data_IF_608820895970
#
_entry.id   IF_608820895970
#
_cell.length_a   1.000
_cell.length_b   1.000
_cell.length_c   1.000
_cell.angle_alpha   90.00
_cell.angle_beta   90.00
_cell.angle_gamma   90.00
#
_symmetry.space_group_name_H-M   'P 1'
#
loop_
_entity.id
_entity.type
_entity.pdbx_description
1 polymer ?
#
# COMPACT_ATOMS: atom_id res chain seq x y z
N UNK A 1 -42.42 -1.25 10.30
CA UNK A 1 -41.13 -0.89 10.75
C UNK A 1 -40.58 -1.57 10.81
N UNK A 2 -39.52 -2.24 10.05
CA UNK A 2 -38.13 -3.45 10.28
C UNK A 2 -37.03 -2.26 10.33
N UNK A 3 -36.90 -2.12 11.44
CA UNK A 3 -35.41 -1.32 11.80
C UNK A 3 -34.29 -2.55 11.54
N UNK A 4 -33.71 -2.28 10.61
CA UNK A 4 -32.52 -3.31 9.89
C UNK A 4 -31.30 -2.16 10.10
N UNK A 5 -30.71 -2.76 11.45
CA UNK A 5 -29.53 -2.22 12.50
C UNK A 5 -28.41 -2.47 11.04
N UNK A 6 -28.30 -1.30 10.00
CA UNK A 6 -27.12 -0.95 9.31
C UNK A 6 -26.22 -0.69 10.23
N UNK A 7 -25.30 -1.70 10.64
CA UNK A 7 -23.78 -1.11 11.21
C UNK A 7 -23.12 -0.67 9.79
N UNK A 8 -23.17 0.72 10.68
CA UNK A 8 -21.91 1.63 10.01
C UNK A 8 -21.08 1.19 8.76
N UNK A 9 -21.83 1.39 7.43
CA UNK A 9 -21.20 1.15 6.48
C UNK A 9 -20.34 2.69 5.85
N UNK A 10 -19.51 2.32 5.67
CA UNK A 10 -18.44 2.78 5.22
C UNK A 10 -18.18 2.48 3.70
N UNK A 11 -18.61 2.97 3.00
CA UNK A 11 -18.84 3.08 1.55
C UNK A 11 -18.03 4.02 1.52
N UNK A 12 -16.41 3.40 -0.02
CA UNK A 12 -15.70 4.15 -0.04
C UNK A 12 -15.92 3.90 -1.51
N UNK A 13 -16.26 5.00 -2.33
CA UNK A 13 -16.23 5.29 -4.13
C UNK A 13 -14.98 5.82 -4.40
N UNK A 14 -14.29 4.89 -5.18
CA UNK A 14 -13.32 5.17 -5.67
C UNK A 14 -13.42 5.88 -7.17
N UNK A 15 -14.21 6.36 -7.30
CA UNK A 15 -13.89 7.77 -8.62
C UNK A 15 -12.91 7.14 -9.35
N UNK A 16 -12.57 6.00 -10.16
CA UNK A 16 -11.35 6.53 -11.17
C UNK A 16 -12.10 6.79 -12.19
N UNK A 17 -12.14 7.95 -12.64
CA UNK A 17 -12.34 8.82 -13.97
C UNK A 17 -10.36 9.33 -14.11
N UNK A 18 -10.26 7.85 -15.28
CA UNK A 18 -9.47 8.27 -16.35
C UNK A 18 -9.08 7.14 -17.01
N UNK A 19 -9.72 6.68 -18.21
CA UNK A 19 -9.08 6.44 -19.65
C UNK A 19 -8.11 5.24 -19.85
N UNK A 20 -7.44 4.60 -18.45
CA UNK A 20 -6.57 3.47 -19.24
C UNK A 20 -7.04 2.25 -17.98
N UNK A 21 -7.56 1.10 -18.34
CA UNK A 21 -7.52 0.22 -17.70
C UNK A 21 -6.31 -0.66 -17.29
N UNK A 22 -5.37 -0.39 -18.45
CA UNK A 22 -3.98 -1.09 -18.14
C UNK A 22 -3.60 -0.80 -17.04
N UNK A 23 -3.64 0.55 -16.51
CA UNK A 23 -2.68 1.40 -15.40
C UNK A 23 -3.14 0.89 -14.34
N UNK A 24 -4.44 0.46 -14.04
CA UNK A 24 -4.76 0.07 -12.45
C UNK A 24 -4.54 -1.46 -12.52
N UNK A 25 -4.62 -2.49 -13.43
CA UNK A 25 -3.90 -3.57 -13.49
C UNK A 25 -2.14 -3.77 -13.31
N UNK A 26 -1.65 -2.27 -13.61
CA UNK A 26 -0.06 -2.52 -12.93
C UNK A 26 -0.22 -2.55 -11.45
N UNK A 27 0.44 -3.47 -10.68
CA UNK A 27 0.56 -3.51 -9.27
C UNK A 27 1.36 -2.28 -8.89
N UNK A 28 1.95 -1.46 -9.43
CA UNK A 28 2.41 -0.22 -8.87
C UNK A 28 1.70 0.95 -8.90
N UNK A 29 0.59 0.97 -10.01
CA UNK A 29 -0.03 2.46 -10.12
C UNK A 29 -1.52 1.75 -8.94
N UNK A 30 -2.02 0.51 -8.72
CA UNK A 30 -3.37 0.44 -7.66
C UNK A 30 -2.25 0.57 -6.76
N UNK A 31 -1.01 0.15 -5.87
CA UNK A 31 -0.64 0.26 -4.62
C UNK A 31 -0.50 2.01 -4.25
N UNK A 32 0.86 2.66 -5.23
CA UNK A 32 1.08 3.76 -4.99
C UNK A 32 0.17 5.08 -5.22
N UNK A 33 -0.67 5.03 -5.95
CA UNK A 33 -1.51 5.88 -6.53
C UNK A 33 -2.84 5.88 -5.54
N UNK A 34 -3.75 4.71 -6.29
CA UNK A 34 -5.03 4.24 -5.89
C UNK A 34 -5.04 3.90 -4.54
N UNK A 35 -4.60 2.97 -3.57
CA UNK A 35 -4.46 2.88 -2.65
C UNK A 35 -3.93 3.47 -1.52
N UNK A 36 -3.14 3.92 -1.96
CA UNK A 36 -2.16 5.11 -1.00
C UNK A 36 -3.05 6.05 -0.64
N UNK A 37 -3.29 6.84 -2.20
CA UNK A 37 -4.17 8.32 -2.09
C UNK A 37 -5.64 8.24 -1.13
N UNK A 38 -6.50 6.61 -1.47
CA UNK A 38 -7.50 6.31 -0.91
C UNK A 38 -7.39 6.31 0.63
N UNK A 39 -6.14 5.39 1.34
CA UNK A 39 -5.86 5.08 2.67
C UNK A 39 -5.20 7.14 3.32
N UNK A 40 -4.70 7.63 2.24
CA UNK A 40 -4.37 8.87 2.82
C UNK A 40 -5.58 9.67 3.22
N UNK A 41 -6.86 10.02 1.67
CA UNK A 41 -7.84 10.72 1.94
C UNK A 41 -8.64 10.40 3.66
N UNK A 42 -8.61 9.04 3.12
CA UNK A 42 -9.67 8.12 4.54
C UNK A 42 -8.63 8.71 5.88
N UNK A 43 -7.49 8.31 6.34
CA UNK A 43 -7.04 8.46 7.29
C UNK A 43 -6.72 10.47 7.86
N UNK A 44 -6.74 11.05 6.83
CA UNK A 44 -6.70 11.99 7.28
C UNK A 44 -8.20 13.11 8.58
N UNK A 45 -8.71 11.95 8.27
CA UNK A 45 -9.82 12.08 9.01
C UNK A 45 -9.74 11.87 10.92
N UNK A 46 -8.74 10.94 11.05
CA UNK A 46 -8.47 10.87 12.17
C UNK A 46 -6.82 11.40 12.38
N UNK A 47 -6.65 12.32 12.99
CA UNK A 47 -5.40 13.30 13.34
C UNK A 47 -4.39 12.27 14.54
N UNK A 48 -5.13 11.47 15.01
CA UNK A 48 -4.94 10.89 16.54
C UNK A 48 -4.67 9.32 16.55
N UNK A 49 -3.87 9.09 15.33
CA UNK A 49 -3.85 7.67 14.46
C UNK A 49 -2.47 7.44 15.19
N UNK A 50 -2.16 6.42 16.34
CA UNK A 50 -1.36 5.63 17.11
C UNK A 50 0.02 5.30 16.25
N UNK A 51 1.21 4.91 17.32
CA UNK A 51 1.91 4.49 16.48
C UNK A 51 1.70 2.77 16.45
N UNK A 52 1.26 2.08 16.99
CA UNK A 52 0.56 0.90 17.22
C UNK A 52 -0.90 0.66 16.22
N UNK A 53 -1.23 1.35 15.10
CA UNK A 53 -1.83 1.98 14.22
C UNK A 53 -3.41 1.49 14.65
N UNK A 54 -3.82 2.38 16.10
CA UNK A 54 -4.90 2.20 16.90
C UNK A 54 -5.81 3.58 15.97
N UNK A 55 -6.54 3.01 15.27
CA UNK A 55 -7.75 4.61 14.78
C UNK A 55 -8.64 4.36 14.99
N UNK A 56 -9.44 5.45 15.36
CA UNK A 56 -11.02 5.88 15.64
C UNK A 56 -11.71 5.92 15.00
N UNK A 57 -11.14 5.55 13.45
CA UNK A 57 -11.91 5.47 12.56
C UNK A 57 -12.36 4.06 12.18
N UNK A 58 -13.61 3.69 11.64
CA UNK A 58 -14.22 2.76 11.54
C UNK A 58 -13.31 1.91 9.98
N UNK A 59 -13.06 0.67 10.47
CA UNK A 59 -12.59 -0.37 9.10
C UNK A 59 -13.21 -0.04 7.95
N UNK A 60 -12.75 0.67 6.59
CA UNK A 60 -13.22 0.49 5.24
C UNK A 60 -13.84 -1.23 5.29
N UNK A 61 -15.26 -0.91 4.89
CA UNK A 61 -15.85 -2.43 4.89
C UNK A 61 -16.08 -2.23 3.13
N UNK A 62 -16.53 -1.54 1.98
CA UNK A 62 -17.08 -1.40 1.05
C UNK A 62 -15.68 -0.64 0.36
N UNK A 63 -15.80 -0.99 -0.88
CA UNK A 63 -14.67 -0.26 -2.36
C UNK A 63 -15.76 -0.40 -3.24
N UNK A 64 -15.99 0.52 -4.30
CA UNK A 64 -16.57 0.63 -4.74
C UNK A 64 -15.40 1.05 -6.65
N UNK A 65 -15.50 0.02 -7.09
CA UNK A 65 -14.74 0.67 -8.75
C UNK A 65 -15.94 0.58 -9.78
N UNK A 66 -16.14 2.17 -9.81
CA UNK A 66 -17.22 2.91 -10.52
C UNK A 66 -17.20 2.33 -11.91
N UNK A 67 -16.41 3.01 -12.16
CA UNK A 67 -16.11 1.92 -14.07
C UNK A 67 -15.45 0.75 -14.57
N UNK A 68 -15.65 -0.18 -13.45
CA UNK A 68 -15.01 -1.30 -13.81
C UNK A 68 -15.92 -2.49 -13.37
N UNK A 69 -15.12 -3.51 -14.21
CA UNK A 69 -15.74 -4.85 -13.79
C UNK A 69 -14.70 -5.75 -12.79
N UNK A 70 -15.43 -6.70 -12.43
CA UNK A 70 -14.73 -7.84 -11.25
C UNK A 70 -12.99 -8.03 -11.75
N UNK A 71 -12.96 -7.89 -12.85
CA UNK A 71 -11.55 -8.27 -13.46
C UNK A 71 -10.40 -7.73 -14.17
N UNK A 72 -11.28 -6.32 -13.87
CA UNK A 72 -10.16 -5.12 -14.66
C UNK A 72 -9.07 -4.50 -13.71
N UNK A 73 -9.43 -4.55 -12.28
CA UNK A 73 -8.35 -4.22 -11.49
C UNK A 73 -7.57 -5.60 -10.80
N UNK A 74 -7.50 -6.33 -11.35
CA UNK A 74 -6.54 -7.69 -10.97
C UNK A 74 -4.82 -7.85 -11.97
N UNK A 75 -4.01 -7.65 -11.34
CA UNK A 75 -3.39 -8.39 -11.76
C UNK A 75 -2.82 -9.59 -12.36
N UNK A 76 -2.06 -9.92 -13.35
CA UNK A 76 -2.02 -11.65 -13.52
C UNK A 76 -1.68 -12.20 -12.57
N UNK A 77 -0.57 -11.84 -11.70
CA UNK A 77 0.12 -12.45 -10.22
C UNK A 77 -1.13 -12.29 -9.05
N UNK A 78 -1.90 -11.55 -8.99
CA UNK A 78 -3.17 -11.05 -7.84
C UNK A 78 -2.41 -10.41 -7.01
N UNK A 79 -1.72 -9.82 -7.41
CA UNK A 79 -1.12 -8.92 -6.14
C UNK A 79 -1.92 -7.71 -5.60
N UNK A 80 -2.43 -7.23 -6.48
CA UNK A 80 -3.34 -5.70 -6.24
C UNK A 80 -4.54 -6.61 -5.22
N UNK A 81 -5.25 -8.05 -5.34
CA UNK A 81 -6.00 -8.32 -4.89
C UNK A 81 -5.40 -8.70 -3.34
N UNK A 82 -4.20 -9.44 -3.14
CA UNK A 82 -3.23 -9.94 -2.02
C UNK A 82 -3.54 -8.38 -1.23
N UNK A 83 -2.92 -7.26 -1.86
CA UNK A 83 -2.90 -6.26 -0.96
C UNK A 83 -3.77 -5.21 -0.19
N UNK A 84 -5.00 -5.17 -1.26
CA UNK A 84 -6.27 -5.08 -0.47
C UNK A 84 -6.65 -5.86 0.46
N UNK A 85 -6.19 -7.38 -0.49
CA UNK A 85 -7.20 -8.00 1.26
C UNK A 85 -5.85 -7.97 2.55
N UNK A 86 -5.04 -7.52 2.26
CA UNK A 86 -4.10 -7.47 3.99
C UNK A 86 -4.46 -6.37 4.06
N UNK A 87 -4.39 -5.18 3.76
CA UNK A 87 -4.89 -4.10 3.84
C UNK A 87 -5.99 -3.73 4.84
N UNK A 88 -7.31 -4.40 4.15
CA UNK A 88 -8.03 -4.86 5.15
C UNK A 88 -9.03 -6.09 4.09
N UNK A 89 -8.90 -6.63 5.27
CA UNK A 89 -9.30 -8.52 5.57
C UNK A 89 -10.94 -8.50 5.21
N UNK A 90 -11.69 -7.92 5.51
CA UNK A 90 -12.83 -7.37 5.51
C UNK A 90 -13.88 -7.01 4.31
N UNK A 91 -13.06 -6.26 3.79
CA UNK A 91 -13.39 -5.67 2.34
C UNK A 91 -14.30 -6.03 1.12
N UNK A 92 -15.56 -5.82 1.01
CA UNK A 92 -15.96 -5.90 -0.10
C UNK A 92 -15.71 -4.73 -1.20
N UNK A 93 -15.50 -5.87 -2.46
CA UNK A 93 -15.16 -4.79 -3.53
C UNK A 93 -17.06 -5.14 -4.53
N UNK A 94 -17.15 -4.14 -4.90
CA UNK A 94 -18.33 -3.74 -5.79
C UNK A 94 -18.25 -3.02 -7.04
N UNK A 95 -19.18 -3.31 -7.74
CA UNK A 95 -18.18 -2.81 -9.57
C UNK A 95 -19.31 -1.94 -9.98
N UNK A 96 -19.91 -1.76 -11.27
CA UNK A 96 -20.89 -1.01 -12.10
C UNK A 96 -21.62 -2.32 -11.84
N UNK A 97 -21.70 -3.25 -12.06
CA UNK A 97 -23.65 -3.95 -11.84
C UNK A 97 -24.08 -3.99 -11.09
N UNK A 98 -22.88 -3.80 -9.56
CA UNK A 98 -23.90 -4.30 -8.64
C UNK A 98 -24.48 -3.29 -8.27
N UNK A 99 -24.56 -1.87 -8.81
CA UNK A 99 -24.62 -0.71 -8.54
C UNK A 99 -26.14 -0.60 -9.43
N UNK A 100 -26.00 -1.05 -10.79
CA UNK A 100 -27.12 -1.15 -11.60
C UNK A 100 -28.17 -2.06 -11.02
N UNK A 101 -27.89 -3.04 -10.46
CA UNK A 101 -28.68 -3.89 -10.22
C UNK A 101 -29.44 -3.27 -8.87
N UNK A 102 -29.03 -2.67 -7.96
CA UNK A 102 -29.25 -1.94 -6.76
C UNK A 102 -30.22 -0.35 -7.48
N UNK A 103 -30.15 0.15 -8.43
CA UNK A 103 -30.91 1.12 -9.28
C UNK A 103 -32.28 0.42 -9.85
N UNK A 104 -31.65 -0.53 -9.99
CA UNK A 104 -33.17 -1.34 -10.84
C UNK A 104 -34.16 -1.62 -9.65
N UNK A 105 -33.72 -2.14 -8.47
CA UNK A 105 -34.56 -2.51 -7.23
C UNK A 105 -35.77 -1.06 -6.60
N UNK A 106 -35.25 -0.03 -7.91
CA UNK A 106 -35.91 1.30 -7.36
C UNK A 106 -35.99 1.73 -6.11
N UNK A 107 -35.13 1.45 -4.94
CA UNK A 107 -35.10 1.65 -3.55
C UNK A 107 -33.91 2.71 -3.62
N UNK A 108 -33.97 3.56 -2.59
CA UNK A 108 -33.35 4.51 -1.90
C UNK A 108 -32.33 4.15 -1.00
N UNK A 109 -30.85 3.57 -0.97
CA UNK A 109 -29.86 3.57 -0.84
C UNK A 109 -29.39 4.43 0.11
N UNK A 110 -29.64 4.21 1.71
CA UNK A 110 -28.67 5.40 2.19
C UNK A 110 -27.11 4.41 2.85
N UNK A 111 -25.74 5.62 2.72
CA UNK A 111 -24.98 5.31 3.36
C UNK A 111 -24.50 6.07 4.31
N UNK A 112 -23.57 5.63 5.35
CA UNK A 112 -23.38 6.61 6.20
C UNK A 112 -22.13 7.50 5.87
N UNK A 113 -21.34 6.92 5.81
CA UNK A 113 -20.03 7.82 4.92
C UNK A 113 -19.40 7.09 3.60
N UNK A 114 -19.73 8.44 2.69
CA UNK A 114 -18.49 7.90 1.26
C UNK A 114 -17.39 8.48 0.93
N UNK A 115 -16.28 8.29 0.70
CA UNK A 115 -14.92 8.59 0.25
C UNK A 115 -15.11 8.83 -1.01
N UNK A 116 -14.84 9.82 -1.60
CA UNK A 116 -14.81 9.59 -3.03
C UNK A 116 -13.04 10.26 -3.28
N UNK A 117 -11.99 9.13 -4.14
CA UNK A 117 -11.15 8.73 -3.79
C UNK A 117 -10.63 8.69 -5.77
N UNK A 118 -9.39 9.01 -6.00
CA UNK A 118 -8.98 9.21 -7.30
C UNK A 118 -7.06 8.83 -7.57
N UNK A 119 -6.77 8.97 -8.19
CA UNK A 119 -5.05 8.58 -8.46
C UNK A 119 -4.48 9.97 -7.93
N UNK A 120 -5.36 11.23 -8.04
CA UNK A 120 -4.40 12.59 -7.48
C UNK A 120 -4.24 12.31 -6.10
N UNK A 121 -5.22 12.10 -5.51
CA UNK A 121 -4.84 11.89 -3.89
C UNK A 121 -4.02 11.84 -3.73
N UNK A 122 -2.98 10.30 -3.62
CA UNK A 122 -1.71 10.50 -3.84
C UNK A 122 -0.41 10.96 -4.29
N UNK A 123 -1.14 12.21 -5.12
CA UNK A 123 -0.08 13.12 -5.80
C UNK A 123 0.10 14.69 -5.73
N UNK A 124 -0.84 14.90 -4.74
CA UNK A 124 -1.11 16.17 -3.93
C UNK A 124 0.56 16.70 -3.92
N UNK A 125 0.68 17.99 -3.93
CA UNK A 125 1.41 19.07 -3.29
C UNK A 125 2.34 19.55 -4.42
N UNK A 126 3.55 20.00 -3.94
CA UNK A 126 4.23 21.20 -5.22
C UNK A 126 4.19 20.12 -6.36
N UNK A 127 4.50 18.92 -6.89
CA UNK A 127 4.80 18.20 -7.88
C UNK A 127 3.86 17.29 -8.01
N UNK A 128 2.40 17.45 -8.00
CA UNK A 128 1.42 17.01 -8.19
C UNK A 128 0.99 16.34 -9.97
N UNK A 129 1.85 17.39 -10.51
CA UNK A 129 1.42 17.30 -12.20
C UNK A 129 3.13 16.44 -12.75
N UNK A 130 4.19 15.71 -11.56
CA UNK A 130 5.11 14.79 -12.33
C UNK A 130 4.47 13.85 -12.30
N UNK A 131 4.08 12.67 -12.47
CA UNK A 131 3.82 11.56 -12.99
C UNK A 131 5.06 10.50 -12.86
N UNK A 132 4.71 9.87 -11.39
CA UNK A 132 6.00 9.01 -10.82
C UNK A 132 6.83 9.23 -9.72
N UNK A 133 6.12 10.34 -9.02
CA UNK A 133 6.50 11.00 -8.09
C UNK A 133 5.57 10.86 -6.68
N UNK A 134 4.42 10.01 -6.08
CA UNK A 134 3.05 10.11 -5.28
C UNK A 134 3.82 9.90 -4.19
N UNK A 135 4.72 9.04 -3.80
CA UNK A 135 5.27 8.98 -2.80
C UNK A 135 6.10 9.70 -1.69
N UNK A 136 6.63 10.77 -2.91
CA UNK A 136 7.81 12.36 -2.21
C UNK A 136 6.84 12.98 -1.51
N UNK A 137 5.35 13.24 -2.02
CA UNK A 137 4.69 14.18 -1.42
C UNK A 137 4.25 13.90 -0.14
N UNK A 138 3.40 12.65 -0.20
CA UNK A 138 2.26 12.31 0.41
C UNK A 138 2.98 12.27 1.90
N UNK A 139 4.02 12.11 2.52
CA UNK A 139 4.60 12.06 3.93
C UNK A 139 4.44 13.59 4.32
N UNK A 140 4.11 14.61 3.30
CA UNK A 140 4.15 16.11 3.80
C UNK A 140 2.61 16.44 4.53
N UNK A 141 1.64 15.81 3.73
CA UNK A 141 0.32 16.10 3.81
C UNK A 141 -0.12 16.45 5.04
N UNK A 142 -1.26 16.95 5.74
CA UNK A 142 -1.56 17.03 6.92
C UNK A 142 -2.34 16.13 7.35
N UNK A 143 -1.70 16.17 8.66
CA UNK A 143 -3.07 14.72 9.64
C UNK A 143 -1.65 13.92 10.51
N UNK A 144 -2.07 12.70 10.65
CA UNK A 144 -1.35 11.87 11.96
C UNK A 144 0.09 11.38 11.26
N UNK A 145 1.14 11.55 11.90
CA UNK A 145 2.50 11.29 10.96
C UNK A 145 2.91 9.42 11.21
N UNK A 146 1.72 9.01 11.95
CA UNK A 146 1.18 7.62 11.63
C UNK A 146 0.15 7.13 10.71
N UNK A 147 -0.60 7.77 9.91
CA UNK A 147 -1.20 7.56 9.15
C UNK A 147 -1.46 6.31 8.49
N UNK A 148 -0.15 5.64 8.34
CA UNK A 148 0.32 3.90 7.06
C UNK A 148 0.09 3.02 8.45
N UNK A 149 0.16 3.51 9.04
CA UNK A 149 0.51 2.27 10.73
C UNK A 149 -0.86 0.98 11.01
N UNK A 150 -2.26 1.59 10.46
CA UNK A 150 -2.90 0.66 10.55
C UNK A 150 -2.83 -0.02 9.40
N UNK A 151 -2.30 0.18 8.16
CA UNK A 151 -2.22 -0.64 7.29
C UNK A 151 -1.34 -1.80 7.32
N UNK A 152 0.33 -0.96 7.42
CA UNK A 152 1.13 -1.94 8.09
C UNK A 152 0.76 -2.73 9.22
N UNK A 153 -0.01 -2.55 10.54
CA UNK A 153 -0.24 -3.86 11.18
C UNK A 153 -0.82 -5.01 10.86
N UNK A 154 -2.26 -3.99 9.77
CA UNK A 154 -2.52 -5.31 9.12
C UNK A 154 -2.54 -6.05 8.01
N UNK A 155 -1.60 -5.58 7.80
CA UNK A 155 -0.61 -6.23 6.70
C UNK A 155 0.59 -7.35 7.58
N UNK A 156 1.22 -6.83 8.35
CA UNK A 156 1.74 -7.80 8.93
C UNK A 156 1.00 -8.79 9.65
N UNK A 157 -0.30 -8.59 10.18
CA UNK A 157 -1.20 -9.64 10.97
C UNK A 157 -1.83 -10.65 9.72
N UNK A 158 -2.08 -10.31 8.51
CA UNK A 158 -2.54 -11.42 7.25
C UNK A 158 -0.98 -11.84 7.38
N UNK A 159 0.29 -11.24 7.38
CA UNK A 159 1.11 -12.20 7.01
C UNK A 159 1.25 -13.15 8.31
N UNK A 160 0.82 -13.51 9.13
CA UNK A 160 1.03 -14.34 10.40
C UNK A 160 2.30 -13.67 11.45
N UNK A 161 2.46 -12.53 11.33
CA UNK A 161 3.56 -12.06 11.95
C UNK A 161 2.73 -10.73 13.26
N UNK A 162 2.01 -11.55 14.04
CA UNK A 162 1.63 -10.58 15.34
C UNK A 162 2.03 -10.41 16.25
N UNK A 163 3.28 -10.13 16.51
CA UNK A 163 4.36 -9.83 17.72
C UNK A 163 4.70 -8.05 17.19
N UNK A 164 4.01 -7.93 18.46
CA UNK A 164 4.20 -5.94 18.10
C UNK A 164 5.59 -5.78 18.82
N UNK A 165 6.38 -6.53 19.18
CA UNK A 165 7.80 -6.36 19.54
C UNK A 165 8.62 -6.43 18.21
N UNK A 166 8.40 -6.91 16.86
CA UNK A 166 8.63 -6.87 15.84
C UNK A 166 8.78 -5.96 15.06
N UNK A 167 7.50 -4.85 15.17
CA UNK A 167 7.60 -3.71 14.87
C UNK A 167 8.78 -2.55 14.90
N UNK A 168 9.30 -2.65 16.26
CA UNK A 168 10.14 -1.91 16.64
C UNK A 168 11.89 -2.31 16.69
N UNK A 169 12.39 -2.19 15.93
CA UNK A 169 13.80 -2.51 15.95
C UNK A 169 14.78 -2.28 16.71
N UNK A 170 14.89 -3.03 17.77
CA UNK A 170 15.91 -2.70 19.13
C UNK A 170 16.86 -3.29 18.60
N UNK A 171 17.06 -3.67 17.52
CA UNK A 171 18.65 -4.41 17.16
C UNK A 171 19.73 -2.75 16.57
N UNK A 172 20.67 -3.37 15.75
CA UNK A 172 21.31 -2.50 15.27
C UNK A 172 20.48 -2.29 13.38
N UNK A 173 20.96 -0.94 12.55
CA UNK A 173 19.75 -0.67 11.52
C UNK A 173 19.91 -1.88 10.51
N UNK A 174 18.92 -2.35 9.87
CA UNK A 174 18.90 -3.17 8.72
C UNK A 174 18.56 -2.82 7.25
N UNK A 175 20.16 -2.72 6.64
CA UNK A 175 19.69 -2.34 5.16
C UNK A 175 19.75 -3.03 4.47
N UNK A 176 17.83 -3.36 3.72
CA UNK A 176 18.14 -4.09 2.59
C UNK A 176 18.12 -3.64 1.18
N UNK A 177 18.88 -4.35 0.39
CA UNK A 177 19.53 -4.01 -1.14
C UNK A 177 18.79 -5.13 -1.80
N UNK A 178 17.25 -4.78 -3.04
CA UNK A 178 16.92 -5.03 -3.76
C UNK A 178 17.22 -5.06 -4.79
N UNK A 179 18.01 -6.57 -5.47
CA UNK A 179 18.76 -6.56 -6.41
C UNK A 179 17.78 -6.81 -7.43
N UNK A 180 17.93 -6.47 -8.23
CA UNK A 180 17.15 -6.64 -10.14
C UNK A 180 18.39 -7.47 -11.01
N UNK A 181 19.43 -7.75 -10.80
CA UNK A 181 20.15 -8.29 -11.27
C UNK A 181 19.83 -9.80 -12.39
N UNK A 182 18.84 -10.17 -12.21
CA UNK A 182 18.66 -11.40 -12.84
C UNK A 182 17.37 -11.24 -13.58
N UNK A 183 16.82 -10.36 -13.90
CA UNK A 183 15.53 -9.48 -14.46
C UNK A 183 15.56 -9.40 -15.66
N UNK A 184 16.50 -8.91 -16.19
CA UNK A 184 16.59 -7.92 -17.40
C UNK A 184 16.15 -6.74 -16.90
N UNK A 185 16.21 -5.70 -17.79
CA UNK A 185 15.67 -4.56 -17.57
C UNK A 185 16.45 -3.54 -16.53
N UNK A 186 15.69 -2.69 -15.47
CA UNK A 186 16.19 -1.69 -15.14
C UNK A 186 17.37 -1.97 -14.53
N UNK A 187 18.43 -2.59 -14.68
CA UNK A 187 19.31 -3.26 -13.92
C UNK A 187 20.62 -2.23 -13.87
N UNK A 188 21.67 -2.33 -12.75
CA UNK A 188 22.69 -1.65 -12.83
C UNK A 188 23.72 -2.43 -13.83
N UNK A 189 24.66 -1.84 -14.23
CA UNK A 189 25.82 -2.19 -15.18
C UNK A 189 26.62 -3.47 -14.00
N UNK A 190 27.21 -4.47 -14.11
CA UNK A 190 27.43 -5.50 -12.91
C UNK A 190 28.39 -5.43 -12.06
N UNK A 191 29.56 -3.86 -12.41
CA UNK A 191 30.62 -3.36 -11.57
C UNK A 191 30.09 -2.81 -11.01
N UNK A 192 28.89 -1.56 -11.12
CA UNK A 192 28.53 -0.70 -10.18
C UNK A 192 27.72 -1.80 -9.14
N UNK A 193 27.07 -3.04 -9.49
CA UNK A 193 26.33 -3.49 -8.50
C UNK A 193 27.28 -4.27 -7.42
N UNK A 194 28.47 -4.70 -8.49
CA UNK A 194 29.44 -5.54 -7.48
C UNK A 194 30.16 -4.45 -6.42
N UNK A 195 30.17 -3.54 -6.72
CA UNK A 195 30.47 -2.02 -6.01
C UNK A 195 29.78 -1.83 -5.03
N UNK A 196 28.33 -1.99 -5.28
CA UNK A 196 27.52 -1.42 -4.12
C UNK A 196 27.73 -2.20 -3.35
N UNK A 197 27.55 -4.08 -3.76
CA UNK A 197 26.96 -4.81 -2.92
C UNK A 197 28.87 -4.84 -1.22
N UNK A 198 29.78 -4.74 -2.59
CA UNK A 198 30.92 -4.54 -1.41
C UNK A 198 30.97 -3.24 -0.49
N UNK A 199 30.42 -2.25 -1.05
CA UNK A 199 30.15 -0.93 0.12
C UNK A 199 28.79 -1.00 1.01
N UNK A 200 28.14 -1.53 0.94
CA UNK A 200 27.67 -2.15 1.72
C UNK A 200 27.64 -3.18 3.00
N UNK A 201 28.29 -4.15 2.55
CA UNK A 201 29.44 -5.31 3.22
C UNK A 201 29.91 -4.58 4.11
N UNK A 202 30.79 -3.34 3.73
CA UNK A 202 31.92 -2.76 4.44
C UNK A 202 31.01 -1.85 5.89
N UNK A 203 29.56 -1.21 4.91
CA UNK A 203 28.79 -0.77 6.27
C UNK A 203 28.62 -1.93 7.39
N UNK A 204 28.17 -2.99 7.12
CA UNK A 204 28.32 -4.05 8.47
C UNK A 204 29.57 -4.80 8.79
N UNK A 205 30.47 -4.27 8.29
CA UNK A 205 31.69 -4.99 9.22
C UNK A 205 32.19 -3.49 9.72
N UNK A 206 31.61 -2.29 9.31
CA UNK A 206 32.53 -1.09 10.67
C UNK A 206 31.48 -0.67 11.24
N UNK A 207 30.19 -0.44 11.38
CA UNK A 207 29.15 -0.21 12.08
C UNK A 207 28.11 -1.49 12.45
N UNK A 208 28.33 -2.90 12.40
CA UNK A 208 27.71 -4.22 12.71
C UNK A 208 25.91 -3.59 12.28
N UNK A 209 26.07 -2.92 11.38
CA UNK A 209 24.82 -3.05 10.39
C UNK A 209 24.52 -4.83 10.05
N UNK A 210 22.87 -5.45 9.84
CA UNK A 210 22.55 -5.86 9.25
C UNK A 210 22.83 -5.47 7.58
N UNK A 211 23.11 -6.19 6.54
CA UNK A 211 23.00 -5.70 5.64
C UNK A 211 22.29 -7.17 4.82
N UNK A 212 21.24 -6.99 3.96
CA UNK A 212 20.31 -8.23 3.43
C UNK A 212 20.46 -7.36 1.81
N UNK A 213 21.27 -8.36 0.82
CA UNK A 213 20.44 -8.29 -0.06
C UNK A 213 19.50 -9.54 -0.99
N UNK A 214 18.55 -8.89 -1.77
CA UNK A 214 17.21 -9.31 -1.86
C UNK A 214 16.88 -9.96 -3.32
N UNK A 215 16.50 -10.61 -3.63
CA UNK A 215 15.95 -11.04 -5.22
C UNK A 215 14.41 -11.61 -4.79
N UNK A 216 13.55 -10.39 -4.76
CA UNK A 216 12.17 -10.73 -4.52
C UNK A 216 11.59 -11.45 -5.37
N UNK A 217 12.06 -11.88 -6.45
CA UNK A 217 11.49 -13.14 -7.13
C UNK A 217 11.58 -14.22 -6.40
N UNK A 218 12.21 -14.49 -5.46
CA UNK A 218 13.11 -15.44 -4.91
C UNK A 218 11.99 -15.86 -3.58
N UNK A 219 11.52 -14.84 -2.66
CA UNK A 219 10.83 -14.91 -1.66
C UNK A 219 9.58 -14.56 -1.62
N UNK A 220 8.68 -15.62 -1.42
CA UNK A 220 7.23 -15.86 -0.70
C UNK A 220 6.68 -13.70 -0.15
N UNK A 221 5.50 -13.89 -0.35
CA UNK A 221 4.74 -12.87 -0.45
C UNK A 221 5.07 -12.52 1.79
N UNK A 222 5.16 -13.62 2.32
CA UNK A 222 5.00 -13.24 3.74
C UNK A 222 6.54 -13.34 4.11
N UNK A 223 7.79 -13.39 3.33
CA UNK A 223 8.67 -13.11 3.09
C UNK A 223 9.10 -11.85 2.97
N UNK A 224 8.65 -11.43 1.82
CA UNK A 224 8.70 -10.44 1.79
C UNK A 224 8.52 -8.90 2.73
N UNK A 225 7.33 -9.40 3.27
CA UNK A 225 6.65 -8.45 4.53
C UNK A 225 7.59 -8.39 5.62
N UNK A 226 7.65 -10.46 5.98
CA UNK A 226 8.73 -9.84 6.95
C UNK A 226 10.07 -9.13 6.56
N UNK A 227 10.73 -9.27 5.36
CA UNK A 227 11.93 -8.61 5.94
C UNK A 227 11.42 -7.31 5.86
N UNK A 228 11.01 -6.48 5.01
CA UNK A 228 10.06 -5.32 4.97
C UNK A 228 10.20 -5.12 6.42
N UNK A 229 9.46 -5.32 7.20
CA UNK A 229 9.42 -4.97 8.77
C UNK A 229 10.17 -4.93 9.16
N UNK A 230 11.31 -5.92 8.92
CA UNK A 230 12.44 -5.47 9.86
C UNK A 230 13.60 -4.35 8.95
N UNK A 231 13.19 -4.25 7.95
CA UNK A 231 14.06 -2.78 7.08
C UNK A 231 14.09 -1.65 7.56
N UNK A 232 15.66 -0.77 7.89
CA UNK A 232 15.62 -0.14 8.42
C UNK A 232 15.92 0.95 7.12
N UNK A 233 16.52 0.68 6.30
CA UNK A 233 16.92 1.26 4.96
C UNK A 233 16.41 0.48 3.75
N UNK A 234 15.96 0.70 2.84
CA UNK A 234 15.88 0.33 1.72
C UNK A 234 16.53 1.05 0.58
N UNK A 235 16.86 0.02 0.02
CA UNK A 235 17.62 0.80 -1.25
C UNK A 235 17.40 -0.19 -2.43
N UNK A 236 16.97 0.53 -3.50
CA UNK A 236 16.58 -0.08 -4.93
C UNK A 236 16.89 0.89 -5.72
N UNK A 237 17.77 0.50 -6.86
CA UNK A 237 18.20 0.94 -8.35
C UNK A 237 16.66 1.48 -9.38
N UNK A 238 15.79 1.14 -8.96
CA UNK A 238 14.15 1.91 -9.65
C UNK A 238 13.18 1.26 -8.88
N UNK A 239 12.21 1.89 -8.25
CA UNK A 239 11.05 1.44 -7.91
C UNK A 239 9.80 0.99 -8.31
N UNK A 240 10.19 -0.05 -8.78
CA UNK A 240 8.36 -1.01 -9.17
C UNK A 240 7.73 -1.54 -8.41
N UNK A 241 8.92 -2.17 -7.54
CA UNK A 241 7.65 -2.95 -6.56
C UNK A 241 7.91 -3.16 -4.85
N UNK A 242 6.92 -2.39 -4.57
CA UNK A 242 6.60 -1.62 -3.53
C UNK A 242 6.00 -2.29 -2.54
N UNK A 243 6.09 -3.69 -2.61
CA UNK A 243 5.79 -4.23 -1.21
C UNK A 243 6.25 -3.77 0.22
N UNK A 244 7.95 -3.33 -0.27
CA UNK A 244 8.46 -3.14 0.86
C UNK A 244 7.72 -1.29 1.64
N UNK A 245 7.14 -0.59 0.34
CA UNK A 245 6.73 0.55 0.95
C UNK A 245 5.06 0.72 1.54
N UNK A 246 4.67 -0.42 1.03
CA UNK A 246 3.41 -0.69 2.33
C UNK A 246 3.96 -0.92 3.71
N UNK A 247 4.59 -0.87 4.46
CA UNK A 247 5.47 -1.53 5.54
C UNK A 247 6.25 -0.33 6.12
N UNK A 248 6.53 0.93 5.66
CA UNK A 248 7.01 1.82 6.17
C UNK A 248 6.99 3.01 5.51
N UNK A 249 6.22 3.82 5.95
CA UNK A 249 6.29 5.51 6.03
C UNK A 249 6.55 5.63 7.51
N UNK A 250 7.87 5.35 8.38
CA UNK A 250 8.37 6.27 9.36
C UNK A 250 9.28 7.24 8.87
N UNK A 251 9.05 8.49 9.29
CA UNK A 251 10.06 9.51 9.22
C UNK A 251 10.28 9.78 10.43
#
# INVERSE_FOLDING_TARGET
MIQHNCAFCVAVACIIDFCNPCSIQHYYHFVAELLFGFWRTYSSLDPSISDSGISALSTPRRIWFVHLDASQWRDPPRLNEWVLRSAFPSLTAEYSNDWIDRAELGRPFLLDRVLFSDRAASMQGKHEHKVGRPLAEACSLPGSLRWWSPIARNALQFAGLVDESSMVATGPPVITYISRQKRGGRMLVPEHHERLVEELYSLRDKYGYEVNVASMEKLSREEQIRLAARTTVSVDTYCKRYSLCILRCRL
#
